data_IF_703598210638
#
_entry.id   IF_703598210638
#
_cell.length_a   1.000
_cell.length_b   1.000
_cell.length_c   1.000
_cell.angle_alpha   90.00
_cell.angle_beta   90.00
_cell.angle_gamma   90.00
#
_symmetry.space_group_name_H-M   'P 1'
#
loop_
_entity.id
_entity.type
_entity.pdbx_description
1 polymer ?
#
# COMPACT_ATOMS: atom_id res chain seq x y z
N UNK A 1 28.47 -7.27 24.84
CA UNK A 1 28.13 -6.06 23.79
C UNK A 1 27.26 -7.27 22.44
N UNK A 2 25.65 -7.49 22.55
CA UNK A 2 24.72 -8.51 22.30
C UNK A 2 25.06 -7.66 20.92
N UNK A 3 25.41 -8.80 19.82
CA UNK A 3 25.07 -8.61 18.43
C UNK A 3 23.85 -9.67 18.60
N UNK A 4 22.62 -9.31 18.62
CA UNK A 4 21.59 -9.87 18.47
C UNK A 4 20.07 -8.94 18.22
N UNK A 5 19.96 -8.54 17.00
CA UNK A 5 18.80 -8.13 16.48
C UNK A 5 18.60 -7.78 15.19
N UNK A 6 19.64 -8.07 14.37
CA UNK A 6 19.58 -7.50 12.77
C UNK A 6 19.14 -8.67 11.81
N UNK A 7 19.66 -9.79 12.14
CA UNK A 7 19.19 -10.87 11.20
C UNK A 7 17.77 -11.51 11.00
N UNK A 8 17.00 -11.18 12.41
CA UNK A 8 15.63 -11.04 12.41
C UNK A 8 14.40 -10.66 12.00
N UNK A 9 15.05 -9.34 11.48
CA UNK A 9 14.19 -8.16 10.70
C UNK A 9 14.01 -8.91 9.49
N UNK A 10 14.67 -9.54 8.37
CA UNK A 10 14.74 -10.05 7.07
C UNK A 10 13.83 -11.26 7.02
N UNK A 11 14.23 -12.35 8.29
CA UNK A 11 13.81 -13.50 8.19
C UNK A 11 11.63 -13.23 9.10
N UNK A 12 11.53 -12.36 9.65
CA UNK A 12 10.36 -12.63 10.36
C UNK A 12 9.70 -12.33 9.14
N UNK A 13 9.79 -10.83 8.43
CA UNK A 13 9.08 -10.39 7.07
C UNK A 13 8.75 -11.19 6.16
N UNK A 14 9.54 -12.04 6.06
CA UNK A 14 9.45 -13.34 5.07
C UNK A 14 8.62 -14.93 5.30
N UNK A 15 8.69 -14.94 6.41
CA UNK A 15 7.66 -15.78 7.12
C UNK A 15 6.22 -15.62 6.80
N UNK A 16 5.98 -14.37 7.18
CA UNK A 16 4.57 -14.04 6.72
C UNK A 16 4.07 -13.74 5.72
N UNK A 17 4.89 -14.19 4.85
CA UNK A 17 4.43 -14.95 3.15
C UNK A 17 4.01 -15.82 3.01
N UNK A 18 4.21 -16.86 4.18
CA UNK A 18 4.34 -17.96 3.17
C UNK A 18 2.24 -18.59 4.05
N UNK A 19 1.29 -18.49 2.81
CA UNK A 19 -0.18 -18.44 2.82
C UNK A 19 0.10 -20.13 2.19
N UNK A 20 -1.17 -20.72 3.10
CA UNK A 20 -1.80 -22.09 2.97
C UNK A 20 -1.10 -22.25 1.17
N UNK A 21 -1.06 -23.60 1.22
CA UNK A 21 -1.00 -24.04 -0.21
C UNK A 21 -1.61 -23.66 -1.22
N UNK A 22 -1.44 -23.85 -2.37
CA UNK A 22 -2.24 -23.28 -3.89
C UNK A 22 -3.35 -24.25 -4.13
N UNK A 23 -4.79 -23.82 -3.79
CA UNK A 23 -6.17 -24.44 -4.57
C UNK A 23 -6.43 -23.52 -5.69
N UNK A 24 -5.95 -24.54 -6.86
CA UNK A 24 -6.45 -24.28 -8.29
C UNK A 24 -7.81 -23.82 -7.91
N UNK A 25 -8.26 -22.74 -8.05
CA UNK A 25 -9.54 -22.18 -8.41
C UNK A 25 -10.33 -22.78 -9.72
N UNK A 26 -11.92 -22.97 -10.01
CA UNK A 26 -12.42 -23.49 -10.81
C UNK A 26 -12.10 -22.46 -12.24
N UNK A 27 -12.03 -22.96 -13.13
CA UNK A 27 -12.13 -21.88 -13.70
C UNK A 27 -13.39 -21.27 -14.29
N UNK A 28 -13.66 -20.36 -14.10
CA UNK A 28 -15.13 -19.47 -14.02
C UNK A 28 -14.82 -18.93 -15.74
N UNK A 29 -16.16 -19.46 -16.27
CA UNK A 29 -16.72 -19.29 -17.67
C UNK A 29 -17.02 -18.11 -17.92
N UNK A 30 -16.29 -17.15 -18.46
CA UNK A 30 -16.99 -15.28 -18.24
C UNK A 30 -17.74 -15.06 -19.59
N UNK A 31 -18.89 -15.10 -19.82
CA UNK A 31 -19.80 -14.50 -20.22
C UNK A 31 -19.35 -12.92 -20.38
N UNK A 32 -19.62 -12.18 -21.30
CA UNK A 32 -19.05 -10.95 -21.61
C UNK A 32 -19.76 -9.41 -20.97
N UNK A 33 -19.34 -9.97 -19.62
CA UNK A 33 -20.10 -8.80 -19.11
C UNK A 33 -18.65 -7.70 -18.64
N UNK A 34 -19.22 -6.34 -18.79
CA UNK A 34 -18.21 -5.41 -18.69
C UNK A 34 -17.73 -5.54 -17.63
N UNK A 35 -16.55 -4.55 -17.12
CA UNK A 35 -15.97 -4.44 -15.55
C UNK A 35 -16.80 -3.85 -14.80
N UNK A 36 -17.54 -2.74 -15.52
CA UNK A 36 -18.71 -1.68 -14.66
C UNK A 36 -19.29 -2.83 -13.92
N UNK A 37 -20.52 -3.97 -14.59
CA UNK A 37 -21.18 -4.32 -14.24
C UNK A 37 -20.59 -5.81 -13.47
N UNK A 38 -19.38 -6.19 -13.33
CA UNK A 38 -18.81 -6.91 -12.43
C UNK A 38 -18.43 -5.77 -10.90
N UNK A 39 -18.05 -4.61 -10.90
CA UNK A 39 -18.41 -3.93 -9.84
C UNK A 39 -20.08 -3.76 -9.36
N UNK A 40 -20.87 -3.70 -9.98
CA UNK A 40 -21.87 -3.89 -9.33
C UNK A 40 -22.74 -4.78 -8.33
N UNK A 41 -22.41 -6.06 -8.84
CA UNK A 41 -22.25 -7.32 -8.41
C UNK A 41 -21.38 -7.45 -6.66
N UNK A 42 -20.52 -6.34 -6.28
CA UNK A 42 -19.64 -6.79 -5.01
C UNK A 42 -20.56 -5.70 -4.01
N UNK A 43 -20.72 -6.60 -2.90
CA UNK A 43 -21.84 -5.68 -1.51
C UNK A 43 -20.50 -4.50 -1.45
N UNK A 44 -20.83 -3.33 -1.10
CA UNK A 44 -19.75 -1.98 -0.53
C UNK A 44 -19.12 -2.93 0.74
N UNK A 45 -18.27 -2.88 0.57
CA UNK A 45 -17.10 -3.21 2.04
C UNK A 45 -16.95 -2.34 2.44
N UNK A 46 -16.90 -0.74 1.96
CA UNK A 46 -16.90 0.62 2.81
C UNK A 46 -17.87 1.18 1.83
N UNK A 47 -18.78 2.07 2.29
CA UNK A 47 -19.57 3.10 1.67
C UNK A 47 -18.03 4.30 1.43
N UNK A 48 -17.48 4.38 0.33
CA UNK A 48 -16.52 5.53 0.26
C UNK A 48 -17.12 6.78 0.15
N UNK A 49 -16.64 7.36 0.87
CA UNK A 49 -16.48 9.01 1.14
C UNK A 49 -15.87 9.57 0.54
N UNK A 50 -14.96 9.62 -0.01
CA UNK A 50 -13.85 10.29 -0.93
C UNK A 50 -14.90 10.81 -2.26
N UNK A 51 -14.87 11.96 -2.50
CA UNK A 51 -15.43 12.98 -3.68
C UNK A 51 -14.79 12.10 -4.65
N UNK A 52 -13.51 11.82 -4.44
CA UNK A 52 -12.62 11.71 -5.93
C UNK A 52 -12.69 10.04 -6.67
N UNK A 53 -13.87 9.89 -6.77
CA UNK A 53 -14.00 8.34 -7.79
C UNK A 53 -14.04 8.53 -9.09
N UNK A 54 -12.99 8.35 -9.53
CA UNK A 54 -12.52 8.42 -10.94
C UNK A 54 -12.71 6.61 -11.89
N UNK A 55 -14.11 6.52 -11.80
CA UNK A 55 -14.79 5.23 -12.15
C UNK A 55 -14.79 4.52 -13.51
N UNK A 56 -14.08 5.90 -14.39
CA UNK A 56 -14.43 5.69 -16.04
C UNK A 56 -13.00 4.78 -16.55
N UNK A 57 -11.58 4.62 -15.56
CA UNK A 57 -10.61 4.11 -16.15
C UNK A 57 -9.37 5.49 -16.86
N UNK A 58 -10.58 6.82 -17.20
CA UNK A 58 -9.87 7.74 -17.76
C UNK A 58 -8.48 7.99 -17.62
N UNK A 59 -7.31 8.58 -18.75
CA UNK A 59 -6.32 9.42 -17.78
C UNK A 59 -6.21 10.29 -17.24
N UNK A 60 -7.15 11.01 -17.20
CA UNK A 60 -7.84 12.23 -15.84
C UNK A 60 -7.92 11.41 -14.96
N UNK A 61 -8.38 10.32 -14.43
CA UNK A 61 -7.99 9.77 -13.12
C UNK A 61 -7.10 9.58 -12.71
N UNK A 62 -5.99 8.98 -12.85
CA UNK A 62 -4.51 9.06 -12.43
C UNK A 62 -4.08 10.43 -12.18
N UNK A 63 -4.16 11.27 -12.93
CA UNK A 63 -4.18 13.00 -12.69
C UNK A 63 -4.76 13.42 -11.56
N UNK A 64 -6.17 12.73 -11.15
CA UNK A 64 -7.17 13.38 -10.43
C UNK A 64 -6.12 12.51 -9.18
N UNK A 65 -6.01 11.11 -8.85
CA UNK A 65 -5.39 11.08 -7.54
C UNK A 65 -3.98 11.30 -7.42
N UNK A 66 -3.00 11.51 -8.29
CA UNK A 66 -1.94 12.13 -8.31
C UNK A 66 -1.83 13.39 -7.49
N UNK A 67 -3.13 14.61 -7.92
CA UNK A 67 -3.22 15.89 -7.47
C UNK A 67 -3.83 15.71 -5.65
N UNK A 68 -4.51 14.67 -5.64
CA UNK A 68 -5.32 14.54 -4.07
C UNK A 68 -4.00 13.98 -3.09
N UNK A 69 -3.45 13.06 -4.00
CA UNK A 69 -2.59 12.43 -3.19
C UNK A 69 -1.39 13.50 -2.71
N UNK A 70 -0.65 14.07 -3.33
CA UNK A 70 -0.02 15.49 -3.55
C UNK A 70 -0.25 16.43 -2.85
N UNK A 71 -1.71 16.79 -2.68
CA UNK A 71 -2.72 17.58 -1.43
C UNK A 71 -2.57 17.09 -0.30
N UNK A 72 -2.68 15.87 0.49
CA UNK A 72 -2.56 15.36 1.45
C UNK A 72 -0.92 15.11 1.67
N UNK A 73 0.03 14.85 1.07
CA UNK A 73 1.57 14.43 1.18
C UNK A 73 2.03 15.81 2.01
N UNK A 74 1.22 17.20 0.82
CA UNK A 74 1.92 18.34 1.21
C UNK A 74 1.73 19.32 2.69
N UNK A 75 0.51 18.81 3.15
CA UNK A 75 0.03 18.92 4.80
C UNK A 75 1.01 17.82 5.79
N UNK A 76 0.91 16.49 5.35
CA UNK A 76 1.24 15.22 6.27
C UNK A 76 3.06 16.19 5.88
N UNK A 77 3.95 16.61 4.73
CA UNK A 77 5.13 16.92 5.01
C UNK A 77 5.68 17.94 5.70
N UNK A 78 4.69 19.48 5.55
CA UNK A 78 5.10 20.78 6.42
C UNK A 78 4.51 20.26 7.71
N UNK A 79 3.97 19.23 7.75
CA UNK A 79 3.93 19.06 9.87
C UNK A 79 4.60 17.69 10.19
N UNK A 80 6.21 17.68 9.46
CA UNK A 80 6.77 16.19 9.47
C UNK A 80 5.94 14.88 10.47
N UNK A 81 4.87 14.62 9.81
CA UNK A 81 4.02 14.07 10.16
C UNK A 81 4.68 12.42 10.00
N UNK A 82 4.81 11.46 10.97
CA UNK A 82 4.88 10.19 10.59
C UNK A 82 4.27 9.18 9.33
N UNK A 83 3.34 9.59 9.30
CA UNK A 83 2.43 9.09 8.19
C UNK A 83 3.10 9.88 6.26
N UNK A 84 3.58 10.98 6.45
CA UNK A 84 4.21 11.65 5.21
C UNK A 84 5.59 10.24 4.52
N UNK A 85 5.77 9.54 5.25
CA UNK A 85 6.63 8.38 4.26
C UNK A 85 6.12 7.44 3.80
N UNK A 86 5.08 6.80 4.46
CA UNK A 86 4.20 6.07 3.05
C UNK A 86 3.62 6.98 2.01
N UNK A 87 2.80 8.40 2.25
CA UNK A 87 2.58 8.94 1.79
C UNK A 87 2.92 9.48 0.46
N UNK A 88 4.58 9.84 0.99
CA UNK A 88 5.14 10.21 -0.23
C UNK A 88 5.43 9.13 -1.70
N UNK A 89 5.33 7.80 -0.92
CA UNK A 89 6.48 6.30 -1.50
C UNK A 89 5.17 6.14 -2.36
N UNK A 90 4.09 6.36 -1.91
CA UNK A 90 2.68 5.61 -2.50
C UNK A 90 2.35 6.92 -3.71
N UNK A 91 2.36 8.35 -3.58
CA UNK A 91 2.22 9.13 -4.29
C UNK A 91 3.01 8.74 -5.39
N UNK A 92 4.86 8.69 -5.17
CA UNK A 92 5.57 8.27 -6.28
C UNK A 92 5.56 7.07 -7.17
N UNK A 93 4.79 6.14 -6.48
CA UNK A 93 4.45 4.67 -7.12
C UNK A 93 3.18 5.50 -8.40
N UNK A 94 2.13 5.85 -7.78
CA UNK A 94 1.08 6.40 -8.60
C UNK A 94 1.48 7.38 -9.83
N UNK A 95 2.13 8.30 -9.84
CA UNK A 95 2.95 9.08 -10.63
C UNK A 95 3.71 8.39 -11.73
N UNK A 96 4.26 7.19 -11.40
CA UNK A 96 5.19 6.31 -12.19
C UNK A 96 4.50 5.40 -13.28
N UNK A 97 3.04 5.20 -12.67
CA UNK A 97 1.86 4.49 -12.86
C UNK A 97 0.95 5.55 -14.36
N UNK A 98 1.09 6.86 -13.84
CA UNK A 98 0.60 8.07 -15.07
C UNK A 98 1.44 8.07 -15.97
N UNK A 99 2.83 8.27 -15.79
CA UNK A 99 4.25 8.44 -16.65
C UNK A 99 4.50 7.17 -17.48
N UNK A 100 4.29 6.33 -17.03
CA UNK A 100 4.61 4.80 -17.90
C UNK A 100 3.65 4.03 -18.34
N UNK A 101 2.18 4.40 -17.57
CA UNK A 101 1.42 3.80 -18.21
C UNK A 101 0.77 3.25 -19.81
N UNK A 102 1.10 4.51 -20.32
CA UNK A 102 1.16 4.20 -21.66
C UNK A 102 1.65 3.22 -22.72
N UNK A 103 2.90 3.08 -21.90
CA UNK A 103 3.68 1.94 -22.82
C UNK A 103 3.98 0.81 -22.15
N UNK A 104 3.65 0.56 -20.85
CA UNK A 104 3.95 -0.87 -20.32
C UNK A 104 2.60 -1.66 -20.50
N UNK A 105 1.40 -1.09 -20.77
CA UNK A 105 0.37 -2.06 -20.05
C UNK A 105 -0.78 -1.67 -21.40
N UNK A 106 -1.13 -3.64 -21.58
CA UNK A 106 -2.26 -3.77 -22.32
C UNK A 106 -3.59 -2.79 -21.92
N UNK A 107 -3.62 -2.89 -20.91
CA UNK A 107 -4.76 -2.10 -20.25
C UNK A 107 -4.93 -1.23 -19.30
N UNK A 108 -4.76 0.05 -20.50
CA UNK A 108 -4.39 1.04 -19.31
C UNK A 108 -6.05 1.56 -18.35
N UNK A 109 -6.85 1.28 -19.21
CA UNK A 109 -8.14 2.16 -18.15
C UNK A 109 -8.21 0.95 -17.58
N UNK A 110 -8.28 -0.12 -17.22
CA UNK A 110 -8.26 -1.07 -16.13
C UNK A 110 -7.18 -0.44 -15.05
N UNK A 111 -5.94 -0.59 -15.22
CA UNK A 111 -5.08 0.20 -14.49
C UNK A 111 -5.36 1.03 -13.55
N UNK A 112 -5.90 2.10 -14.35
CA UNK A 112 -6.26 3.56 -13.96
C UNK A 112 -7.88 3.48 -12.85
N UNK A 113 -8.46 2.53 -13.58
CA UNK A 113 -9.65 2.63 -12.87
C UNK A 113 -9.22 1.70 -11.79
N UNK A 114 -8.37 0.49 -11.29
CA UNK A 114 -7.83 -0.15 -10.16
C UNK A 114 -7.31 0.88 -9.36
N UNK A 115 -6.40 1.99 -10.02
CA UNK A 115 -5.72 2.45 -8.92
C UNK A 115 -6.39 3.71 -8.45
N UNK A 116 -7.74 4.08 -9.01
CA UNK A 116 -8.22 4.80 -8.35
C UNK A 116 -8.86 3.93 -7.48
N UNK A 117 -9.43 3.21 -7.79
CA UNK A 117 -10.11 2.50 -6.17
C UNK A 117 -9.40 2.13 -5.47
N UNK A 118 -8.27 1.44 -5.54
CA UNK A 118 -7.04 1.48 -4.59
C UNK A 118 -6.93 2.29 -3.59
N UNK A 119 -6.56 3.73 -4.40
CA UNK A 119 -6.60 4.98 -3.64
C UNK A 119 -7.68 5.25 -2.73
N UNK A 120 -8.79 5.53 -2.99
CA UNK A 120 -9.80 6.14 -1.98
C UNK A 120 -10.13 5.08 -0.85
N UNK A 121 -9.25 3.65 -1.13
CA UNK A 121 -9.93 2.52 0.77
C UNK A 121 -8.67 3.47 1.28
N UNK A 122 -7.68 3.56 0.83
CA UNK A 122 -6.43 4.04 1.53
C UNK A 122 -7.32 5.65 2.37
N UNK A 123 -7.46 6.51 1.26
CA UNK A 123 -7.98 7.84 1.15
C UNK A 123 -9.56 7.70 2.59
N UNK A 124 -10.13 6.84 2.54
CA UNK A 124 -11.32 6.44 3.29
C UNK A 124 -10.88 6.26 4.71
N UNK A 125 -9.86 5.25 4.73
CA UNK A 125 -9.20 5.12 5.96
C UNK A 125 -8.68 6.43 6.63
N UNK A 126 -7.97 7.12 5.78
CA UNK A 126 -7.40 7.61 6.43
C UNK A 126 -8.20 9.17 7.03
N UNK A 127 -9.44 9.60 5.85
CA UNK A 127 -10.38 10.30 6.29
C UNK A 127 -10.95 9.99 7.79
N UNK A 128 -11.49 8.69 8.02
CA UNK A 128 -11.96 8.02 9.01
C UNK A 128 -11.24 8.04 10.35
N UNK A 129 -9.98 7.80 10.45
CA UNK A 129 -8.92 8.10 11.16
C UNK A 129 -9.06 9.30 12.15
N UNK A 130 -8.46 10.22 10.91
CA UNK A 130 -8.50 12.16 10.96
C UNK A 130 -10.01 12.69 12.10
N UNK A 131 -10.88 11.89 11.11
CA UNK A 131 -11.96 12.37 11.66
C UNK A 131 -12.78 11.73 13.19
N UNK A 132 -11.80 10.42 14.14
CA UNK A 132 -11.73 9.84 14.87
C UNK A 132 -13.35 8.82 14.94
N UNK A 133 -13.38 8.34 13.52
CA UNK A 133 -14.29 7.38 13.59
C UNK A 133 -13.52 6.33 13.45
N UNK A 134 -12.92 5.58 14.37
CA UNK A 134 -11.74 4.81 14.36
C UNK A 134 -12.58 3.63 13.93
N UNK A 135 -13.60 2.64 14.28
CA UNK A 135 -14.44 1.97 14.40
C UNK A 135 -14.40 1.41 13.11
N UNK A 136 -14.66 2.54 11.84
CA UNK A 136 -14.78 2.30 10.85
C UNK A 136 -13.07 1.96 9.92
N UNK A 137 -12.39 2.18 10.49
CA UNK A 137 -10.76 2.11 9.85
C UNK A 137 -10.57 0.63 10.05
N UNK A 138 -9.80 -0.32 9.04
CA UNK A 138 -9.32 -1.68 9.49
C UNK A 138 -8.42 -1.42 9.92
N UNK A 139 -7.96 -2.75 11.01
CA UNK A 139 -7.10 -3.18 11.97
C UNK A 139 -5.78 -2.95 11.51
N UNK A 140 -5.11 -3.34 10.28
CA UNK A 140 -3.71 -3.23 9.73
C UNK A 140 -3.37 -1.70 9.42
N UNK A 141 -4.59 -0.47 9.38
CA UNK A 141 -4.55 0.91 9.25
C UNK A 141 -4.25 1.74 10.41
N UNK A 142 -5.44 1.37 11.20
CA UNK A 142 -4.95 1.50 12.72
C UNK A 142 -4.02 1.18 13.27
N UNK A 143 -3.47 0.48 13.39
CA UNK A 143 -2.16 0.23 13.81
C UNK A 143 -0.79 1.22 13.34
N UNK A 144 -1.12 1.27 11.98
CA UNK A 144 -0.11 2.33 11.05
C UNK A 144 -0.19 3.55 11.45
N UNK A 145 -1.65 3.58 11.60
CA UNK A 145 -1.78 5.66 12.13
C UNK A 145 -1.65 5.50 13.60
N UNK A 146 -2.13 4.52 14.79
CA UNK A 146 -1.68 4.80 15.96
C UNK A 146 0.04 4.88 16.14
N UNK A 147 0.42 3.89 15.14
CA UNK A 147 2.18 4.53 15.40
C UNK A 147 2.54 5.11 15.00
N UNK A 148 2.21 5.89 13.48
CA UNK A 148 2.54 7.05 13.40
C UNK A 148 2.18 8.47 14.03
N UNK A 149 0.89 8.41 14.66
CA UNK A 149 0.64 9.50 15.85
C UNK A 149 1.91 9.13 16.99
N UNK A 150 1.92 8.53 17.14
CA UNK A 150 2.40 8.42 18.55
C UNK A 150 3.94 8.09 18.14
N UNK A 151 4.75 8.20 17.12
CA UNK A 151 5.78 8.31 16.75
C UNK A 151 6.66 7.30 17.50
N UNK A 152 6.12 5.96 17.07
CA UNK A 152 6.88 4.80 18.29
C UNK A 152 7.89 3.70 17.25
N UNK A 153 7.38 4.01 16.04
CA UNK A 153 8.46 3.21 14.90
C UNK A 153 9.26 3.73 13.93
N UNK A 154 10.15 3.51 13.19
CA UNK A 154 11.02 4.17 12.22
C UNK A 154 10.78 4.50 10.90
N UNK A 155 11.11 5.81 10.30
CA UNK A 155 10.52 5.81 9.15
C UNK A 155 10.22 4.64 8.26
N UNK A 156 11.28 3.52 7.93
CA UNK A 156 11.27 2.11 7.56
C UNK A 156 9.46 1.54 7.71
N UNK A 157 9.59 1.46 9.74
CA UNK A 157 8.77 1.21 10.12
C UNK A 157 7.21 1.85 9.67
N UNK A 158 7.11 3.22 8.97
CA UNK A 158 5.95 3.88 8.55
C UNK A 158 5.74 3.31 7.50
N UNK A 159 6.43 3.21 6.28
CA UNK A 159 6.49 3.25 5.17
C UNK A 159 5.68 1.61 5.01
N UNK A 160 6.24 0.37 6.20
CA UNK A 160 6.42 -1.04 5.92
C UNK A 160 4.56 -0.96 6.60
N UNK A 161 4.13 -0.41 7.67
CA UNK A 161 2.97 -0.54 8.08
C UNK A 161 2.10 0.24 6.90
N UNK A 162 2.45 1.45 6.36
CA UNK A 162 1.34 1.78 5.81
C UNK A 162 1.32 0.72 4.36
N UNK A 163 2.51 0.26 3.62
CA UNK A 163 2.32 -0.65 2.25
C UNK A 163 1.40 -1.74 2.76
N UNK A 164 1.85 -2.32 3.87
CA UNK A 164 0.84 -4.04 4.33
C UNK A 164 -0.48 -3.67 4.57
N UNK A 165 -0.84 -2.44 5.23
CA UNK A 165 -2.38 -2.66 5.33
C UNK A 165 -2.70 -1.40 3.58
N UNK A 166 -1.97 -1.31 3.14
CA UNK A 166 -2.52 -1.13 1.57
C UNK A 166 -2.63 -2.17 0.90
N UNK A 167 -1.39 -2.79 0.72
CA UNK A 167 -0.77 -4.06 -0.19
C UNK A 167 -2.37 -5.01 0.40
N UNK A 168 -1.56 -5.85 1.46
CA UNK A 168 -2.25 -6.85 1.90
C UNK A 168 -3.66 -6.92 2.62
N UNK A 169 -3.99 -5.88 2.68
CA UNK A 169 -5.49 -5.41 2.94
C UNK A 169 -6.38 -5.04 2.30
N UNK A 170 -5.97 -3.45 1.48
CA UNK A 170 -6.78 -3.04 0.30
C UNK A 170 -7.12 -3.60 -1.10
N UNK A 171 -5.73 -4.05 -1.27
CA UNK A 171 -5.51 -4.09 -2.95
C UNK A 171 -6.16 -5.45 -2.99
N UNK A 172 -6.53 -6.69 -2.18
CA UNK A 172 -7.63 -7.50 -2.37
C UNK A 172 -9.01 -7.34 -2.64
N UNK A 173 -9.49 -6.27 -2.01
CA UNK A 173 -10.81 -5.73 -1.88
C UNK A 173 -10.83 -4.87 -3.00
N UNK A 174 -9.83 -3.97 -3.80
CA UNK A 174 -9.70 -3.20 -5.18
C UNK A 174 -9.74 -4.26 -6.06
N UNK A 175 -9.02 -4.97 -6.05
CA UNK A 175 -9.42 -6.03 -7.15
C UNK A 175 -10.15 -6.55 -7.48
N UNK A 176 -10.97 -6.93 -6.33
CA UNK A 176 -12.65 -7.96 -6.41
C UNK A 176 -13.41 -6.77 -6.91
N UNK A 177 -13.55 -5.54 -6.32
CA UNK A 177 -14.02 -4.49 -6.91
C UNK A 177 -13.79 -3.81 -8.19
N UNK A 178 -12.91 -4.00 -9.10
CA UNK A 178 -12.35 -3.32 -10.40
C UNK A 178 -12.32 -5.10 -11.18
N UNK A 179 -12.70 -6.03 -10.76
CA UNK A 179 -12.62 -7.72 -11.36
C UNK A 179 -11.41 -7.88 -12.10
N UNK A 180 -11.22 -9.05 -11.96
CA UNK A 180 -9.87 -9.79 -12.62
C UNK A 180 -9.80 -10.27 -14.41
N UNK A 181 -10.93 -9.70 -14.59
CA UNK A 181 -10.69 -9.85 -16.09
C UNK A 181 -11.05 -8.24 -16.83
N UNK A 182 -10.63 -8.47 -18.39
CA UNK A 182 -10.71 -7.43 -19.08
C UNK A 182 -12.21 -7.45 -19.91
N UNK A 183 -13.03 -6.59 -20.55
CA UNK A 183 -14.11 -6.55 -21.02
C UNK A 183 -14.10 -7.74 -22.09
N UNK A 184 -12.92 -8.33 -22.24
CA UNK A 184 -12.73 -9.12 -23.38
C UNK A 184 -12.41 -10.66 -23.07
N UNK A 185 -12.78 -10.52 -21.44
CA UNK A 185 -12.67 -12.08 -20.99
C UNK A 185 -11.42 -12.44 -20.71
N UNK A 186 -10.20 -12.04 -21.02
CA UNK A 186 -8.90 -12.12 -21.19
C UNK A 186 -9.03 -11.79 -19.42
N UNK A 187 -7.76 -12.50 -18.58
CA UNK A 187 -6.89 -12.24 -17.17
C UNK A 187 -6.54 -10.40 -17.16
N UNK A 188 -6.52 -9.76 -16.05
CA UNK A 188 -5.69 -8.58 -15.98
C UNK A 188 -4.15 -9.40 -15.09
N UNK A 189 -4.09 -10.09 -14.74
CA UNK A 189 -2.89 -10.47 -14.13
C UNK A 189 -1.71 -10.46 -14.51
N UNK A 190 -1.84 -10.42 -15.53
CA UNK A 190 -0.72 -9.84 -16.76
C UNK A 190 -0.16 -8.32 -16.62
N UNK A 191 -1.05 -7.48 -16.61
CA UNK A 191 -0.80 -6.12 -16.48
C UNK A 191 -0.67 -5.75 -14.72
N UNK A 192 -1.37 -6.41 -14.14
CA UNK A 192 -0.78 -6.21 -12.49
C UNK A 192 0.23 -6.42 -12.55
N UNK A 193 0.62 -7.65 -12.57
CA UNK A 193 2.64 -8.38 -12.83
C UNK A 193 3.20 -6.98 -13.07
N UNK A 194 3.24 -6.52 -14.56
CA UNK A 194 3.69 -5.82 -14.96
C UNK A 194 4.38 -4.34 -13.71
N UNK A 195 2.89 -4.10 -13.06
CA UNK A 195 3.25 -2.87 -12.02
C UNK A 195 4.74 -3.26 -11.11
N UNK A 196 5.05 -4.83 -11.30
CA UNK A 196 6.13 -5.19 -10.12
C UNK A 196 7.68 -4.51 -10.26
N UNK A 197 7.54 -4.54 -11.86
CA UNK A 197 8.57 -4.24 -12.78
C UNK A 197 8.80 -2.40 -12.85
N UNK A 198 7.73 -1.47 -12.24
CA UNK A 198 7.07 -0.45 -12.04
C UNK A 198 8.10 -0.11 -10.95
N UNK A 199 7.30 -0.84 -9.68
CA UNK A 199 7.85 -0.46 -8.17
C UNK A 199 8.99 -0.81 -8.20
N UNK A 200 9.99 -1.92 -8.54
CA UNK A 200 11.19 -1.71 -8.47
C UNK A 200 12.29 -0.73 -9.10
N UNK A 201 11.73 0.13 -10.38
CA UNK A 201 12.63 1.00 -10.79
C UNK A 201 12.17 2.41 -9.72
N UNK A 202 10.94 2.52 -8.80
CA UNK A 202 10.58 3.64 -8.46
C UNK A 202 11.25 3.69 -7.04
N UNK A 203 10.91 2.27 -6.32
CA UNK A 203 11.43 2.20 -4.80
C UNK A 203 12.75 2.74 -4.15
N UNK A 204 13.77 2.57 -5.28
CA UNK A 204 15.26 2.84 -4.48
C UNK A 204 15.44 4.12 -4.90
N UNK A 205 14.70 5.40 -5.65
CA UNK A 205 14.94 6.84 -5.79
C UNK A 205 13.66 7.14 -5.00
N UNK A 206 12.47 6.86 -4.16
CA UNK A 206 11.37 6.92 -3.06
C UNK A 206 12.41 6.47 -1.97
N UNK A 207 13.33 5.70 -1.73
CA UNK A 207 13.75 5.88 -0.53
C UNK A 207 15.16 6.15 -0.09
N UNK A 208 15.86 6.84 -1.40
CA UNK A 208 16.61 7.93 -1.39
C UNK A 208 15.57 9.57 -0.98
N UNK A 209 14.80 9.82 -1.50
CA UNK A 209 13.84 11.05 -1.12
C UNK A 209 13.43 10.69 0.01
N UNK A 210 13.34 9.70 1.03
CA UNK A 210 13.05 9.39 2.14
C UNK A 210 13.73 10.11 3.33
N UNK A 211 14.62 8.93 2.77
CA UNK A 211 16.52 9.36 3.60
C UNK A 211 16.45 10.66 3.46
N UNK A 212 16.38 11.44 2.54
CA UNK A 212 16.52 13.17 2.61
C UNK A 212 15.87 13.99 2.98
N UNK A 213 14.66 13.58 3.09
CA UNK A 213 12.90 13.86 3.84
C UNK A 213 13.12 14.20 5.72
N UNK A 214 13.52 12.66 5.89
CA UNK A 214 12.90 12.74 7.12
C UNK A 214 14.01 11.99 7.97
N UNK A 215 15.17 10.83 7.47
CA UNK A 215 15.53 10.14 8.40
C UNK A 215 17.09 9.82 7.57
N UNK A 216 17.94 10.79 7.62
CA UNK A 216 19.66 10.14 6.67
C UNK A 216 20.47 9.05 7.04
N UNK A 217 19.63 8.18 8.33
CA UNK A 217 20.23 6.85 8.78
C UNK A 217 19.73 5.48 7.75
N UNK A 218 18.59 6.11 7.21
CA UNK A 218 17.71 5.04 6.69
C UNK A 218 18.33 4.32 5.75
N UNK A 219 20.00 4.77 5.00
CA UNK A 219 20.10 3.71 4.21
C UNK A 219 20.93 2.92 4.70
N UNK A 220 21.37 3.59 5.85
CA UNK A 220 22.09 2.46 6.80
C UNK A 220 21.60 1.58 7.78
N UNK A 221 20.38 1.71 8.03
CA UNK A 221 19.58 0.55 8.55
C UNK A 221 19.32 -0.59 7.47
N UNK A 222 18.60 0.06 6.10
CA UNK A 222 18.40 -0.95 5.05
C UNK A 222 19.50 -1.70 4.63
N UNK A 223 20.70 -1.19 4.96
CA UNK A 223 22.06 -2.13 4.45
C UNK A 223 22.73 -2.76 5.85
N UNK A 224 22.18 -2.66 7.22
CA UNK A 224 22.31 -3.47 7.63
C UNK A 224 21.25 -4.20 8.24
N UNK A 225 19.87 -4.44 8.05
CA UNK A 225 18.86 -5.31 7.83
C UNK A 225 19.00 -6.15 6.84
N UNK A 226 20.09 -5.90 5.64
CA UNK A 226 20.17 -6.65 4.32
C UNK A 226 18.93 -6.48 3.39
N UNK A 227 18.05 -5.55 3.50
CA UNK A 227 17.36 -4.91 2.41
C UNK A 227 17.61 -3.96 1.49
N UNK A 228 18.16 -4.90 0.44
CA UNK A 228 18.58 -4.34 -1.08
C UNK A 228 16.95 -3.72 -1.43
N UNK A 229 17.26 -2.50 -2.17
CA UNK A 229 15.97 -1.84 -3.08
C UNK A 229 15.12 -3.62 -3.78
N UNK A 230 16.28 -4.95 -4.32
CA UNK A 230 15.56 -5.82 -4.57
C UNK A 230 14.71 -6.86 -3.79
N UNK A 231 15.15 -6.60 -2.59
CA UNK A 231 14.67 -7.71 -1.67
C UNK A 231 13.26 -6.74 -1.32
N UNK A 232 13.58 -5.56 -1.11
CA UNK A 232 11.80 -4.70 -0.98
C UNK A 232 11.03 -5.06 -2.10
N UNK A 233 11.69 -4.51 -3.16
CA UNK A 233 11.07 -5.02 -4.57
C UNK A 233 10.20 -6.38 -4.54
N UNK A 234 10.90 -7.68 -4.05
CA UNK A 234 10.55 -9.39 -4.08
C UNK A 234 9.58 -9.56 -2.93
N UNK A 235 9.60 -8.56 -1.90
CA UNK A 235 8.61 -8.59 -1.16
C UNK A 235 7.47 -8.15 -1.29
N UNK A 236 7.43 -6.87 -1.89
CA UNK A 236 6.17 -6.05 -2.30
C UNK A 236 5.60 -7.14 -3.47
N UNK A 237 6.10 -7.63 -4.55
CA UNK A 237 5.62 -8.82 -5.50
C UNK A 237 4.81 -9.91 -4.74
N UNK A 238 5.51 -10.34 -3.67
CA UNK A 238 4.59 -11.74 -2.69
C UNK A 238 3.43 -10.84 -2.45
N UNK A 239 3.49 -10.11 -1.34
CA UNK A 239 2.23 -9.77 -1.29
C UNK A 239 0.94 -8.85 -2.16
N UNK A 240 1.42 -8.58 -3.37
CA UNK A 240 0.56 -8.46 -4.08
C UNK A 240 -0.05 -9.95 -4.90
N UNK A 241 0.76 -10.56 -5.34
CA UNK A 241 0.25 -12.28 -5.67
C UNK A 241 -0.23 -13.07 -4.68
N UNK A 242 -0.35 -12.07 -2.93
CA UNK A 242 -0.96 -13.08 -2.48
C UNK A 242 -2.83 -12.19 -2.04
N UNK A 243 -2.37 -11.06 -2.35
CA UNK A 243 -3.60 -10.22 -3.16
C UNK A 243 -4.40 -10.24 -4.04
N UNK A 244 -3.82 -10.92 -4.70
CA UNK A 244 -4.62 -11.14 -6.39
C UNK A 244 -5.24 -12.62 -5.84
N UNK A 245 -4.58 -13.56 -5.27
CA UNK A 245 -4.94 -14.80 -4.71
C UNK A 245 -6.58 -14.21 -3.77
N UNK A 246 -5.92 -13.41 -3.39
CA UNK A 246 -6.96 -13.42 -1.51
C UNK A 246 -8.08 -12.78 -2.64
N UNK A 247 -8.30 -11.61 -3.57
CA UNK A 247 -9.43 -11.27 -4.73
C UNK A 247 -10.01 -12.84 -5.48
N UNK A 248 -9.41 -13.37 -6.09
CA UNK A 248 -9.73 -14.66 -6.56
C UNK A 248 -10.80 -15.36 -5.56
N UNK A 249 -10.26 -15.69 -4.25
CA UNK A 249 -11.48 -15.98 -3.40
C UNK A 249 -12.29 -15.38 -3.16
N UNK A 250 -12.50 -13.97 -2.77
CA UNK A 250 -13.39 -12.78 -2.76
C UNK A 250 -14.56 -12.98 -3.85
N UNK A 251 -14.29 -13.27 -4.84
CA UNK A 251 -15.04 -13.70 -6.40
C UNK A 251 -15.34 -14.74 -6.64
N UNK A 252 -14.81 -16.00 -5.98
CA UNK A 252 -15.48 -17.28 -5.94
C UNK A 252 -16.45 -17.52 -4.90
N UNK A 253 -16.79 -16.93 -3.47
CA UNK A 253 -17.24 -16.92 -2.20
C UNK A 253 -18.85 -16.68 -2.96
N UNK A 254 -19.57 -17.61 -2.98
CA UNK A 254 -20.90 -17.70 -3.62
C UNK A 254 -21.86 -16.63 -2.85
N UNK A 255 -21.78 -17.27 -1.42
CA UNK A 255 -22.42 -16.70 -0.35
C UNK A 255 -22.45 -15.34 0.40
N UNK A 256 -22.93 -14.92 1.38
CA UNK A 256 -22.96 -13.57 2.22
C UNK A 256 -21.51 -13.67 3.39
N UNK A 257 -22.07 -15.11 3.73
CA UNK A 257 -21.27 -15.79 4.84
C UNK A 257 -19.81 -16.12 4.74
N UNK A 258 -19.81 -16.84 3.15
CA UNK A 258 -18.18 -17.20 2.50
C UNK A 258 -16.98 -16.14 2.37
N UNK A 259 -18.06 -15.30 1.35
CA UNK A 259 -17.31 -13.78 1.37
C UNK A 259 -16.74 -13.11 2.81
N UNK A 260 -17.88 -13.32 4.25
CA UNK A 260 -17.53 -12.83 4.99
C UNK A 260 -15.97 -12.99 5.77
N UNK A 261 -16.17 -14.62 5.61
CA UNK A 261 -15.07 -15.31 5.89
C UNK A 261 -13.36 -15.00 5.46
N UNK A 262 -13.78 -14.91 3.81
CA UNK A 262 -12.91 -14.47 3.44
C UNK A 262 -12.10 -13.18 3.43
N UNK A 263 -12.87 -12.05 3.95
CA UNK A 263 -12.79 -10.75 4.37
C UNK A 263 -11.76 -10.96 5.57
N UNK A 264 -12.54 -11.53 6.52
CA UNK A 264 -11.86 -12.04 7.70
C UNK A 264 -10.76 -12.29 8.02
N UNK A 265 -10.66 -13.23 7.26
CA UNK A 265 -9.25 -14.12 7.07
C UNK A 265 -8.08 -13.03 6.53
N UNK A 266 -8.34 -11.85 5.99
CA UNK A 266 -7.62 -11.01 5.07
C UNK A 266 -7.30 -10.16 5.85
N UNK A 267 -8.56 -9.74 6.86
CA UNK A 267 -7.76 -8.52 7.96
C UNK A 267 -6.81 -9.45 8.74
N UNK A 268 -7.62 -10.55 9.67
CA UNK A 268 -6.34 -11.21 10.37
C UNK A 268 -4.96 -11.69 9.36
N UNK A 269 -5.08 -11.45 8.42
CA UNK A 269 -3.65 -11.66 8.11
C UNK A 269 -2.93 -10.36 7.93
N UNK A 270 -3.22 -9.43 7.26
CA UNK A 270 -3.09 -7.62 7.74
C UNK A 270 -2.25 -7.38 8.88
N UNK A 271 -3.90 -7.39 9.66
CA UNK A 271 -3.23 -7.33 11.29
C UNK A 271 -2.33 -8.01 12.09
N UNK A 272 -1.80 -9.29 11.71
CA UNK A 272 -0.48 -10.03 12.07
C UNK A 272 0.78 -9.65 12.05
N UNK A 273 0.57 -9.45 10.13
CA UNK A 273 1.72 -8.70 9.67
C UNK A 273 2.39 -6.91 10.46
N UNK A 274 1.03 -6.02 10.58
CA UNK A 274 1.22 -5.14 10.83
C UNK A 274 1.98 -5.06 12.38
N UNK A 275 1.16 -5.93 13.18
CA UNK A 275 1.90 -6.16 14.46
C UNK A 275 3.25 -6.43 14.71
N UNK A 276 3.96 -7.70 13.71
CA UNK A 276 4.78 -7.80 13.69
C UNK A 276 5.90 -7.01 12.91
N UNK A 277 5.55 -6.09 12.22
CA UNK A 277 6.58 -5.32 11.59
C UNK A 277 6.28 -3.74 12.74
N UNK A 278 5.66 -3.15 13.40
CA UNK A 278 5.74 -2.72 14.28
C UNK A 278 6.66 -3.12 15.32
N UNK A 279 6.59 -4.24 16.17
CA UNK A 279 7.71 -4.73 17.00
C UNK A 279 9.27 -4.51 16.10
N UNK A 280 9.42 -5.32 14.99
CA UNK A 280 10.24 -5.35 14.81
C UNK A 280 11.20 -3.96 14.03
N UNK A 281 10.49 -2.97 13.86
CA UNK A 281 10.67 -1.62 13.46
C UNK A 281 10.58 -0.61 14.28
N UNK A 282 10.56 -0.95 15.26
CA UNK A 282 10.16 0.11 16.73
C UNK A 282 11.45 0.87 16.87
N UNK A 283 11.64 2.34 17.01
CA UNK A 283 12.71 2.85 17.10
C UNK A 283 13.70 2.16 18.28
N UNK A 284 13.12 1.42 19.00
CA UNK A 284 14.28 0.57 20.19
C UNK A 284 15.06 -0.06 19.11
N UNK A 285 14.82 -0.52 18.10
CA UNK A 285 15.14 -1.47 17.36
C UNK A 285 16.03 -0.72 15.68
N UNK A 286 15.31 0.20 15.10
CA UNK A 286 15.67 -0.20 13.89
C UNK A 286 16.36 1.90 13.42
N UNK A 287 16.03 2.98 14.49
CA UNK A 287 16.06 3.87 14.01
C UNK A 287 16.26 4.78 15.09
N UNK A 288 16.70 6.14 14.26
CA UNK A 288 16.58 7.44 15.67
C UNK A 288 14.89 7.29 16.05
N UNK A 289 15.21 7.89 17.30
CA UNK A 289 13.71 8.19 18.11
C UNK A 289 13.11 9.33 17.37
N UNK A 290 11.46 9.14 17.74
CA UNK A 290 10.62 10.56 17.01
C UNK A 290 11.24 11.53 17.28
N UNK A 291 11.87 12.07 18.13
CA UNK A 291 12.48 13.50 18.61
C UNK A 291 13.38 13.76 17.73
N UNK A 292 14.29 13.06 17.45
CA UNK A 292 15.76 12.93 16.16
C UNK A 292 15.28 13.37 15.16
N UNK A 293 14.19 12.05 14.32
CA UNK A 293 14.05 12.24 13.96
C UNK A 293 12.87 13.62 13.02
N UNK A 294 11.96 14.13 13.98
CA UNK A 294 11.03 15.14 13.96
C UNK A 294 11.97 16.56 13.99
N UNK A 295 13.07 16.03 14.54
CA UNK A 295 14.03 18.03 14.38
C UNK A 295 14.75 17.56 13.45
N UNK A 296 14.95 16.66 12.66
CA UNK A 296 15.82 16.24 11.12
C UNK A 296 14.81 17.14 10.25
N UNK A 297 13.49 16.87 10.33
CA UNK A 297 12.75 17.42 9.56
C UNK A 297 12.73 18.54 9.27
N UNK A 298 11.92 19.14 10.37
CA UNK A 298 11.93 20.69 10.85
C UNK A 298 13.01 21.21 10.65
N UNK A 299 14.41 21.06 10.49
CA UNK A 299 15.40 21.81 10.14
C UNK A 299 15.73 21.69 8.67
N UNK A 300 15.25 20.85 8.19
CA UNK A 300 15.52 20.69 6.53
C UNK A 300 14.11 21.74 6.08
N UNK A 301 13.09 21.80 6.55
CA UNK A 301 11.87 22.80 6.36
C UNK A 301 12.64 23.99 6.59
N UNK A 302 13.37 24.40 7.30
CA UNK A 302 13.23 26.06 7.88
C UNK A 302 14.23 26.23 6.43
N UNK A 303 15.26 25.29 6.38
CA UNK A 303 16.12 25.52 5.14
C UNK A 303 15.65 25.69 3.76
N UNK A 304 14.61 25.01 3.55
CA UNK A 304 14.22 25.48 2.50
C UNK A 304 13.42 26.88 2.02
N UNK A 305 12.61 27.09 2.99
CA UNK A 305 11.80 28.14 3.33
C UNK A 305 12.98 29.65 3.32
N UNK A 306 14.06 28.85 3.64
CA UNK A 306 14.96 30.60 3.73
C UNK A 306 15.80 30.68 2.58
N UNK A 307 15.63 29.69 1.36
CA UNK A 307 16.18 29.39 0.23
C UNK A 307 15.13 30.08 -0.75
N UNK A 308 13.57 30.16 -0.35
CA UNK A 308 12.37 30.78 -1.57
C UNK A 308 12.54 32.29 -1.27
#
# INVERSE_FOLDING_TARGET
MRRLGLCSIAAAVAIAGCGPASVTPPSVSAGGASWKAMIRTMPAVATLHSTNICGDGSPACIDAVVAEMTRRFDVLNASCSHEAPFALLYLRVTEGVGIQGARRFRNRDYLNHLDAVFANLYFTAYDNWRAGRTKLVPEAWRIAFQAADQGTVSVLGDILLGMNAHISRDLPFALARAGLREPNGQSAEGDFNRVNGLLGSVTADSLAEEATRYDPTLGTVLQAARLYPVDVQQLLAGWRSNSWNDAERLLAARTPTQRAAVARSIEAGATGRARLIEAVTSNLVTGPDAAVRNAYCERRLRKSTARS
#
